data_IF_439200868339
#
_entry.id   IF_439200868339
#
_cell.length_a   1.000
_cell.length_b   1.000
_cell.length_c   1.000
_cell.angle_alpha   90.00
_cell.angle_beta   90.00
_cell.angle_gamma   90.00
#
_symmetry.space_group_name_H-M   'P 1'
#
loop_
_entity.id
_entity.type
_entity.pdbx_description
1 polymer ?
#
# COMPACT_ATOMS: atom_id res chain seq x y z
N UNK A 1 -38.01 -31.74 10.64
CA UNK A 1 -39.61 -31.27 11.62
C UNK A 1 -40.24 -31.37 10.17
N UNK A 2 -41.61 -32.26 10.15
CA UNK A 2 -42.15 -32.36 9.58
C UNK A 2 -42.65 -31.19 8.80
N UNK A 3 -42.95 -30.89 7.48
CA UNK A 3 -44.04 -30.14 7.06
C UNK A 3 -45.69 -30.62 7.41
N UNK A 4 -46.03 -29.93 8.53
CA UNK A 4 -47.14 -30.68 8.95
C UNK A 4 -48.21 -30.11 8.18
N UNK A 5 -48.64 -32.06 7.35
CA UNK A 5 -49.47 -31.52 5.73
C UNK A 5 -50.56 -30.87 6.74
N UNK A 6 -50.93 -30.54 5.12
CA UNK A 6 -52.72 -29.68 5.73
C UNK A 6 -53.31 -30.56 5.64
N UNK A 7 -54.25 -30.97 6.80
CA UNK A 7 -55.29 -32.32 6.53
C UNK A 7 -56.67 -31.46 6.38
N UNK A 8 -57.09 -31.34 5.12
CA UNK A 8 -58.16 -30.94 4.26
C UNK A 8 -59.54 -31.60 4.90
N UNK A 9 -58.87 -32.51 5.27
CA UNK A 9 -60.34 -33.42 6.14
C UNK A 9 -60.62 -32.92 7.30
N UNK A 10 -59.79 -32.99 7.96
CA UNK A 10 -59.64 -32.45 10.03
C UNK A 10 -60.03 -30.75 9.57
N UNK A 11 -59.74 -29.96 8.67
CA UNK A 11 -59.92 -29.03 8.78
C UNK A 11 -61.52 -28.40 8.34
N UNK A 12 -61.88 -29.59 7.54
CA UNK A 12 -63.05 -29.54 6.87
C UNK A 12 -64.51 -29.85 8.57
N UNK A 13 -63.91 -31.16 9.27
CA UNK A 13 -64.78 -31.36 10.37
C UNK A 13 -64.70 -30.47 11.13
N UNK A 14 -63.63 -29.38 11.77
CA UNK A 14 -63.32 -28.46 12.60
C UNK A 14 -64.31 -27.45 12.25
N UNK A 15 -64.75 -26.57 10.84
CA UNK A 15 -65.25 -25.90 10.23
C UNK A 15 -67.14 -26.42 10.51
N UNK A 16 -67.31 -28.05 10.03
CA UNK A 16 -68.96 -27.96 10.61
C UNK A 16 -68.99 -28.40 11.89
N UNK A 17 -68.19 -28.86 12.46
CA UNK A 17 -68.28 -28.59 14.06
C UNK A 17 -68.15 -26.95 14.70
N UNK A 18 -67.65 -25.73 14.05
CA UNK A 18 -68.13 -24.65 14.65
C UNK A 18 -69.54 -24.00 14.09
N UNK A 19 -70.39 -24.96 13.40
CA UNK A 19 -71.19 -24.63 12.82
C UNK A 19 -71.53 -24.13 11.47
N UNK A 20 -70.35 -24.33 10.50
CA UNK A 20 -70.80 -23.86 8.89
C UNK A 20 -71.37 -24.88 8.26
N UNK A 21 -71.84 -24.69 7.22
CA UNK A 21 -72.42 -25.76 6.49
C UNK A 21 -71.05 -26.45 5.48
N UNK A 22 -71.39 -27.89 5.08
CA UNK A 22 -70.34 -28.58 4.48
C UNK A 22 -69.92 -27.42 3.04
N UNK A 23 -70.99 -27.34 2.22
CA UNK A 23 -69.99 -26.31 1.08
C UNK A 23 -69.16 -24.96 1.87
N UNK A 24 -69.52 -24.67 2.83
CA UNK A 24 -68.55 -23.12 3.18
C UNK A 24 -67.58 -24.05 3.90
N UNK A 25 -67.22 -25.20 5.02
CA UNK A 25 -66.58 -25.58 5.01
C UNK A 25 -65.22 -26.05 4.27
N UNK A 26 -66.32 -26.73 3.00
CA UNK A 26 -65.12 -26.71 1.76
C UNK A 26 -64.32 -25.87 0.65
N UNK A 27 -65.59 -24.88 0.84
CA UNK A 27 -64.59 -23.56 -0.34
C UNK A 27 -64.19 -22.67 0.65
N UNK A 28 -63.87 -22.78 1.87
CA UNK A 28 -62.93 -22.06 2.93
C UNK A 28 -61.82 -22.79 3.32
N UNK A 29 -61.69 -24.20 3.09
CA UNK A 29 -60.62 -25.63 3.30
C UNK A 29 -59.89 -25.18 1.83
N UNK A 30 -60.55 -24.87 1.03
CA UNK A 30 -59.90 -24.93 -0.82
C UNK A 30 -59.08 -23.47 -0.26
N UNK A 31 -59.63 -22.62 -0.30
CA UNK A 31 -58.73 -21.38 -0.34
C UNK A 31 -57.35 -20.93 0.52
N UNK A 32 -58.08 -21.67 1.81
CA UNK A 32 -56.50 -22.46 2.28
C UNK A 32 -55.35 -22.66 2.05
N UNK A 33 -55.98 -24.01 1.64
CA UNK A 33 -54.91 -24.63 1.14
C UNK A 33 -54.27 -24.28 0.17
N UNK A 34 -54.77 -23.64 -1.22
CA UNK A 34 -54.66 -23.15 -2.19
C UNK A 34 -53.45 -21.31 -1.77
N UNK A 35 -53.89 -21.02 -0.96
CA UNK A 35 -52.61 -19.30 -0.05
C UNK A 35 -51.69 -20.39 0.49
N UNK A 36 -51.49 -21.88 0.89
CA UNK A 36 -50.54 -22.42 1.59
C UNK A 36 -49.75 -22.78 0.57
N UNK A 37 -50.10 -23.41 -0.76
CA UNK A 37 -49.62 -23.86 -1.67
C UNK A 37 -48.69 -23.18 -2.76
N UNK A 38 -49.38 -21.51 -2.79
CA UNK A 38 -48.57 -20.73 -3.19
C UNK A 38 -47.74 -19.59 -2.63
N UNK A 39 -47.34 -20.48 -1.25
CA UNK A 39 -46.47 -19.92 -0.28
C UNK A 39 -45.17 -20.41 -0.24
N UNK A 40 -43.84 -20.26 -1.16
CA UNK A 40 -43.00 -20.56 -1.43
C UNK A 40 -42.11 -20.13 -0.13
N UNK A 41 -41.94 -20.80 0.92
CA UNK A 41 -41.14 -20.71 2.14
C UNK A 41 -40.23 -21.51 2.04
N UNK A 42 -38.94 -21.09 2.68
CA UNK A 42 -37.54 -21.44 2.66
C UNK A 42 -37.75 -22.12 4.35
N UNK A 43 -37.50 -23.35 3.97
CA UNK A 43 -37.55 -24.36 5.26
C UNK A 43 -36.41 -23.89 6.19
N UNK A 44 -36.74 -24.61 7.50
CA UNK A 44 -35.63 -24.41 8.51
C UNK A 44 -34.52 -24.88 8.02
N UNK A 45 -34.14 -26.05 7.03
CA UNK A 45 -32.76 -27.05 6.68
C UNK A 45 -31.98 -25.49 5.25
N UNK A 46 -32.96 -24.95 5.25
CA UNK A 46 -32.42 -23.82 3.53
C UNK A 46 -31.77 -22.49 4.08
N UNK A 47 -32.70 -22.35 5.61
CA UNK A 47 -31.85 -21.74 6.45
C UNK A 47 -30.18 -21.87 6.87
N UNK A 48 -30.18 -23.43 7.98
CA UNK A 48 -29.06 -23.95 8.06
C UNK A 48 -28.16 -24.27 7.24
N UNK A 49 -28.71 -24.77 6.24
CA UNK A 49 -27.75 -25.25 4.96
C UNK A 49 -26.70 -23.56 4.53
N UNK A 50 -27.72 -22.10 4.47
CA UNK A 50 -27.17 -20.78 3.87
C UNK A 50 -26.34 -20.34 5.27
N UNK A 51 -26.85 -20.64 6.49
CA UNK A 51 -25.86 -20.56 7.81
C UNK A 51 -24.39 -20.77 7.32
N UNK A 52 -24.68 -22.19 7.27
CA UNK A 52 -23.20 -22.69 7.23
C UNK A 52 -23.18 -22.53 5.79
N UNK A 53 -22.94 -22.34 5.16
CA UNK A 53 -22.17 -21.59 3.21
C UNK A 53 -22.11 -20.30 3.88
N UNK A 54 -22.77 -19.41 4.47
CA UNK A 54 -22.01 -17.93 4.94
C UNK A 54 -20.73 -18.16 5.96
N UNK A 55 -20.88 -19.22 7.41
CA UNK A 55 -19.94 -19.25 8.21
C UNK A 55 -18.49 -19.80 7.28
N UNK A 56 -19.11 -20.87 6.22
CA UNK A 56 -17.92 -21.17 5.36
C UNK A 56 -16.95 -20.07 4.36
N UNK A 57 -18.05 -18.86 3.80
CA UNK A 57 -17.65 -17.46 3.64
C UNK A 57 -16.50 -16.94 3.87
N UNK A 58 -16.97 -16.48 5.34
CA UNK A 58 -16.20 -16.00 6.56
C UNK A 58 -14.83 -16.57 6.76
N UNK A 59 -15.03 -17.82 6.86
CA UNK A 59 -13.40 -18.52 7.37
C UNK A 59 -12.96 -18.63 5.47
N UNK A 60 -13.00 -18.32 4.84
CA UNK A 60 -12.19 -18.43 3.78
C UNK A 60 -11.90 -17.40 3.98
N UNK A 61 -12.95 -16.07 4.11
CA UNK A 61 -12.33 -14.63 3.77
C UNK A 61 -11.40 -14.42 4.87
N UNK A 62 -11.77 -14.98 6.40
CA UNK A 62 -10.75 -14.50 7.20
C UNK A 62 -9.04 -15.50 7.03
N UNK A 63 -9.18 -16.31 6.10
CA UNK A 63 -8.22 -16.92 5.66
C UNK A 63 -7.14 -16.38 4.54
N UNK A 64 -8.25 -15.41 3.71
CA UNK A 64 -7.42 -14.65 2.83
C UNK A 64 -6.86 -13.20 3.33
N UNK A 65 -7.38 -12.90 4.22
CA UNK A 65 -7.21 -11.90 5.29
C UNK A 65 -5.62 -12.18 5.83
N UNK A 66 -5.57 -13.54 6.51
CA UNK A 66 -4.44 -13.76 6.99
C UNK A 66 -3.19 -13.72 6.22
N UNK A 67 -3.59 -13.69 4.67
CA UNK A 67 -2.59 -14.78 3.98
C UNK A 67 -2.16 -12.88 3.19
N UNK A 68 -2.97 -12.11 3.30
CA UNK A 68 -2.78 -10.74 2.93
C UNK A 68 -1.91 -9.76 3.72
N UNK A 69 -2.32 -10.05 5.02
CA UNK A 69 -1.25 -9.37 6.24
C UNK A 69 -0.07 -10.02 6.27
N UNK A 70 0.27 -11.34 5.71
CA UNK A 70 1.93 -12.29 5.74
C UNK A 70 2.27 -11.34 4.65
N UNK A 71 1.49 -11.28 3.54
CA UNK A 71 2.26 -10.88 2.17
C UNK A 71 2.78 -9.30 2.35
N UNK A 72 1.85 -8.49 3.17
CA UNK A 72 2.43 -7.17 3.79
C UNK A 72 3.56 -7.03 4.65
N UNK A 73 3.56 -8.04 5.37
CA UNK A 73 4.42 -7.78 6.40
C UNK A 73 5.97 -8.10 5.46
N UNK A 74 5.89 -9.26 5.11
CA UNK A 74 6.84 -9.81 3.62
C UNK A 74 7.46 -8.03 3.00
N UNK A 75 6.58 -7.85 2.63
CA UNK A 75 6.75 -6.64 1.84
C UNK A 75 7.27 -5.10 2.51
N UNK A 76 6.52 -5.00 3.20
CA UNK A 76 7.07 -4.04 4.21
C UNK A 76 8.98 -4.74 4.98
N UNK A 77 9.13 -5.97 5.37
CA UNK A 77 10.54 -6.03 5.59
C UNK A 77 11.38 -5.84 4.12
N UNK A 78 10.94 -6.35 3.15
CA UNK A 78 12.01 -5.98 1.78
C UNK A 78 12.16 -4.30 1.76
N UNK A 79 11.01 -3.92 1.63
CA UNK A 79 11.21 -2.28 1.89
C UNK A 79 12.36 -1.63 2.83
N UNK A 80 12.26 -2.36 3.73
CA UNK A 80 13.01 -2.02 5.52
C UNK A 80 14.53 -1.91 4.70
N UNK A 81 14.95 -3.28 4.46
CA UNK A 81 16.16 -4.12 3.76
C UNK A 81 16.73 -2.73 2.31
N UNK A 82 15.45 -3.08 1.51
CA UNK A 82 16.02 -1.63 0.43
C UNK A 82 16.31 -0.43 1.01
N UNK A 83 15.34 0.51 1.58
CA UNK A 83 15.65 1.55 2.21
C UNK A 83 16.90 1.89 3.20
N UNK A 84 17.29 0.58 3.59
CA UNK A 84 18.79 0.12 4.45
C UNK A 84 19.53 0.64 3.63
N UNK A 85 19.77 -0.43 2.41
CA UNK A 85 20.19 -0.28 1.23
C UNK A 85 21.11 1.28 0.48
N UNK A 86 19.91 2.18 0.21
CA UNK A 86 19.60 3.17 -0.49
C UNK A 86 20.28 3.83 0.03
N UNK A 87 20.59 3.89 1.81
CA UNK A 87 20.86 4.82 2.54
C UNK A 87 22.22 4.47 2.91
N UNK A 88 22.62 3.21 2.69
CA UNK A 88 24.48 3.04 2.57
C UNK A 88 24.62 3.43 1.68
N UNK A 89 24.20 3.36 0.15
CA UNK A 89 24.82 3.55 -0.89
C UNK A 89 24.79 5.08 -0.90
N UNK A 90 23.90 6.10 -0.11
CA UNK A 90 23.99 7.53 0.13
C UNK A 90 25.04 7.58 0.19
N UNK A 91 25.34 7.35 1.62
CA UNK A 91 26.27 7.63 2.92
C UNK A 91 27.59 7.59 1.91
N UNK A 92 28.02 6.18 0.99
CA UNK A 92 28.94 5.77 0.13
C UNK A 92 29.72 6.82 -0.72
N UNK A 93 28.24 7.48 -1.63
CA UNK A 93 28.36 8.39 -2.57
C UNK A 93 28.64 9.38 -1.73
N UNK A 94 28.08 10.09 -0.64
CA UNK A 94 28.61 11.49 0.22
C UNK A 94 30.41 11.44 0.84
N UNK A 95 30.50 10.49 0.96
CA UNK A 95 32.60 10.14 1.16
C UNK A 95 32.96 10.37 -0.07
N UNK A 96 32.48 9.40 -1.17
CA UNK A 96 33.58 9.96 -2.23
C UNK A 96 33.14 11.03 -2.52
N UNK A 97 32.30 12.41 -2.87
CA UNK A 97 32.26 13.59 -2.54
C UNK A 97 33.04 14.27 -2.30
N UNK A 98 32.84 14.18 -0.54
CA UNK A 98 33.83 14.91 0.32
C UNK A 98 35.16 14.40 0.00
N UNK A 99 35.59 13.18 -0.62
CA UNK A 99 36.84 12.75 -1.10
C UNK A 99 37.42 13.99 -2.48
N UNK A 100 36.42 14.11 -3.28
CA UNK A 100 36.76 14.80 -4.28
C UNK A 100 36.98 16.28 -3.94
N UNK A 101 36.23 16.50 -3.08
CA UNK A 101 36.21 18.17 -2.61
C UNK A 101 37.32 18.08 -1.92
N UNK A 102 38.12 17.68 -1.11
CA UNK A 102 39.20 17.71 -0.29
C UNK A 102 40.54 17.60 -1.47
N UNK A 103 40.25 17.00 -2.49
CA UNK A 103 41.48 16.73 -3.57
C UNK A 103 41.03 17.83 -4.83
N UNK A 104 39.99 18.17 -4.72
CA UNK A 104 39.70 20.09 -5.32
C UNK A 104 40.09 21.00 -5.13
N UNK A 105 39.79 21.01 -3.61
CA UNK A 105 40.55 22.09 -2.57
C UNK A 105 42.22 21.80 -2.82
N UNK A 106 42.74 20.68 -2.37
CA UNK A 106 44.41 20.60 -2.68
C UNK A 106 45.17 21.10 -4.20
N UNK A 107 44.01 20.74 -5.27
CA UNK A 107 44.62 21.76 -5.95
C UNK A 107 44.55 23.27 -6.78
N UNK A 108 43.25 23.70 -5.83
CA UNK A 108 43.13 25.12 -5.89
C UNK A 108 44.19 25.66 -5.20
N UNK A 109 45.09 24.90 -4.08
CA UNK A 109 45.92 25.63 -3.06
C UNK A 109 47.34 25.30 -4.19
N UNK A 110 47.27 24.42 -4.99
CA UNK A 110 48.31 24.47 -5.66
C UNK A 110 48.12 25.63 -7.20
N UNK A 111 47.37 26.05 -7.46
CA UNK A 111 47.13 26.43 -8.43
C UNK A 111 47.55 28.39 -7.95
N UNK A 112 46.99 28.33 -6.75
CA UNK A 112 47.26 29.65 -5.53
C UNK A 112 48.77 29.88 -6.01
N UNK A 113 49.50 28.87 -5.37
CA UNK A 113 50.94 28.92 -5.22
C UNK A 113 51.32 29.27 -6.58
N UNK A 114 50.83 28.46 -7.51
CA UNK A 114 51.73 28.74 -9.35
C UNK A 114 51.50 30.18 -9.66
N UNK A 115 50.19 30.62 -9.26
CA UNK A 115 49.65 31.97 -9.73
C UNK A 115 50.43 32.94 -8.82
N UNK A 116 50.33 32.98 -7.29
CA UNK A 116 51.80 34.21 -7.01
C UNK A 116 52.67 33.83 -7.50
N UNK A 117 53.65 32.95 -7.82
CA UNK A 117 54.75 32.72 -8.23
C UNK A 117 54.73 33.38 -9.84
N UNK A 118 53.93 33.25 -10.46
CA UNK A 118 53.52 34.17 -11.75
C UNK A 118 53.47 35.87 -11.41
N UNK A 119 52.98 36.02 -10.56
CA UNK A 119 52.69 37.26 -10.13
C UNK A 119 53.80 37.56 -10.21
N UNK A 120 54.73 37.29 -8.92
CA UNK A 120 56.51 37.54 -8.89
C UNK A 120 57.12 37.34 -9.95
N UNK A 121 57.16 36.98 -10.88
CA UNK A 121 57.92 36.92 -11.98
C UNK A 121 56.92 38.37 -12.42
N UNK A 122 55.82 38.64 -12.84
CA UNK A 122 55.42 39.66 -13.87
C UNK A 122 56.08 41.10 -12.71
N UNK A 123 56.19 41.03 -11.80
CA UNK A 123 56.38 42.27 -10.70
C UNK A 123 57.98 42.66 -11.15
N UNK A 124 58.75 41.14 -11.28
CA UNK A 124 59.94 41.41 -11.23
C UNK A 124 60.96 41.54 -13.15
N UNK A 125 59.79 41.18 -13.56
CA UNK A 125 59.89 41.77 -15.16
C UNK A 125 59.84 43.11 -14.54
N UNK A 126 58.83 43.74 -14.98
CA UNK A 126 58.30 45.50 -14.66
C UNK A 126 60.04 46.13 -14.07
N UNK A 127 59.64 45.72 -12.80
CA UNK A 127 61.12 46.24 -12.44
C UNK A 127 62.41 46.24 -12.97
N UNK A 128 62.68 45.14 -13.73
CA UNK A 128 63.97 44.58 -14.68
C UNK A 128 63.89 45.97 -15.77
N UNK A 129 62.83 45.69 -16.67
CA UNK A 129 62.61 47.37 -17.49
C UNK A 129 62.15 48.68 -17.52
N UNK A 130 61.84 48.96 -15.90
CA UNK A 130 61.77 50.24 -15.29
C UNK A 130 63.33 50.34 -15.19
N UNK A 131 63.93 49.79 -14.51
CA UNK A 131 65.74 50.48 -13.64
C UNK A 131 66.71 49.20 -14.70
N UNK A 132 66.36 48.98 -15.59
CA UNK A 132 67.55 48.75 -17.10
C UNK A 132 68.29 50.13 -17.06
N UNK A 133 67.71 51.67 -17.20
CA UNK A 133 68.51 52.54 -17.84
C UNK A 133 68.84 53.50 -16.61
N UNK A 134 68.33 52.99 -15.52
CA UNK A 134 68.83 54.31 -14.07
C UNK A 134 69.81 53.72 -13.53
N UNK A 135 70.29 52.15 -13.27
CA UNK A 135 71.14 51.32 -12.37
C UNK A 135 72.60 51.67 -13.11
N UNK A 136 72.60 51.71 -14.00
CA UNK A 136 73.94 51.79 -15.13
C UNK A 136 74.25 52.68 -14.50
N UNK A 137 73.34 54.12 -14.70
CA UNK A 137 73.66 55.52 -14.84
C UNK A 137 74.54 55.90 -13.23
N UNK A 138 74.10 55.08 -12.22
CA UNK A 138 73.87 55.52 -11.30
C UNK A 138 75.48 54.65 -10.17
N UNK A 139 76.01 53.54 -11.12
CA UNK A 139 77.25 53.26 -10.38
C UNK A 139 78.20 53.82 -11.52
N UNK A 140 78.16 53.70 -12.74
CA UNK A 140 79.30 54.18 -14.13
C UNK A 140 79.42 55.83 -14.13
N UNK A 141 78.82 56.48 -13.41
CA UNK A 141 79.63 58.17 -13.15
C UNK A 141 79.98 58.74 -11.84
#
# INVERSE_FOLDING_TARGET
MGQVAFDTQEFVEKLENSGLNREQAKAITLVVRESHEVADLATKRDLEDTRKDIDARFDKTDAKIADVRKDMEHRFEKVEVQIADVRKDMTNRFEQIDKRLDFSEKRFDRLELKFDRLQWFLIAGIITLLFKDVIPKLWGG
#
